data_IF_453107804422
#
_entry.id   IF_453107804422
#
_cell.length_a   1.000
_cell.length_b   1.000
_cell.length_c   1.000
_cell.angle_alpha   90.00
_cell.angle_beta   90.00
_cell.angle_gamma   90.00
#
_symmetry.space_group_name_H-M   'P 1'
#
loop_
_entity.id
_entity.type
_entity.pdbx_description
1 polymer ?
#
# COMPACT_ATOMS: atom_id res chain seq x y z
N UNK A 1 -8.67 -7.54 -0.61
CA UNK A 1 -8.52 -6.34 -0.63
C UNK A 1 -8.91 -5.36 0.12
N UNK A 2 -8.71 -4.05 1.16
CA UNK A 2 -9.61 -3.36 2.06
C UNK A 2 -10.93 -3.25 1.44
N UNK A 3 -11.57 -2.99 0.64
CA UNK A 3 -12.87 -2.63 0.19
C UNK A 3 -13.71 -4.17 0.74
N UNK A 4 -13.26 -4.85 0.63
CA UNK A 4 -14.33 -6.14 1.15
C UNK A 4 -13.51 -7.00 2.25
N UNK A 5 -12.60 -6.59 2.81
CA UNK A 5 -12.04 -7.05 4.07
C UNK A 5 -12.73 -6.76 5.13
N UNK A 6 -13.58 -5.81 5.30
CA UNK A 6 -14.52 -5.57 6.46
C UNK A 6 -15.97 -4.79 5.69
N UNK A 7 -16.85 -5.21 6.56
CA UNK A 7 -18.03 -5.00 6.06
C UNK A 7 -18.59 -3.47 6.33
N UNK A 8 -18.85 -2.49 5.25
CA UNK A 8 -19.54 -1.13 5.67
C UNK A 8 -20.93 -1.53 5.26
N UNK A 9 -21.30 -0.91 5.93
CA UNK A 9 -23.12 -0.59 5.61
C UNK A 9 -23.51 0.31 4.23
N UNK A 10 -22.23 1.29 4.06
CA UNK A 10 -22.42 2.17 2.81
C UNK A 10 -21.03 2.18 1.83
N UNK A 11 -21.71 3.40 1.00
CA UNK A 11 -19.94 3.84 0.19
C UNK A 11 -19.11 4.82 1.37
N UNK A 12 -20.22 5.58 2.09
CA UNK A 12 -19.61 6.97 2.58
C UNK A 12 -18.97 6.31 3.94
N UNK A 13 -19.32 5.08 4.55
CA UNK A 13 -18.43 4.71 5.24
C UNK A 13 -17.40 4.16 4.89
N UNK A 14 -17.47 3.10 3.91
CA UNK A 14 -15.68 2.95 2.99
C UNK A 14 -15.02 3.74 2.92
N UNK A 15 -15.69 4.76 2.13
CA UNK A 15 -14.91 6.30 1.96
C UNK A 15 -14.05 6.64 2.94
N UNK A 16 -14.35 6.89 4.23
CA UNK A 16 -13.59 7.17 5.52
C UNK A 16 -12.71 6.59 5.95
N UNK A 17 -12.81 5.06 5.58
CA UNK A 17 -11.87 4.28 5.98
C UNK A 17 -10.89 3.88 4.97
N UNK A 18 -10.76 4.70 3.60
CA UNK A 18 -9.95 4.48 2.62
C UNK A 18 -8.61 5.41 3.32
N UNK A 19 -8.37 6.44 4.28
CA UNK A 19 -7.12 7.37 4.38
C UNK A 19 -6.21 6.30 5.22
N UNK A 20 -7.46 5.57 6.65
CA UNK A 20 -6.67 4.78 7.35
C UNK A 20 -5.61 3.92 6.68
N UNK A 21 -6.91 3.20 5.89
CA UNK A 21 -6.31 1.56 4.88
C UNK A 21 -5.24 2.09 4.47
N UNK A 22 -5.07 3.19 3.33
CA UNK A 22 -3.82 3.61 2.63
C UNK A 22 -3.05 4.02 3.45
N UNK A 23 -2.80 4.71 4.41
CA UNK A 23 -1.35 4.50 5.35
C UNK A 23 -0.54 2.84 5.68
N UNK A 24 -1.92 2.46 6.62
CA UNK A 24 -1.30 0.68 6.69
C UNK A 24 -0.96 0.00 5.61
N UNK A 25 -1.56 0.21 4.27
CA UNK A 25 -0.92 -1.01 3.13
C UNK A 25 0.32 0.17 3.04
N UNK A 26 0.40 1.85 2.78
CA UNK A 26 2.19 1.52 2.04
C UNK A 26 2.83 1.74 3.26
N UNK A 27 2.49 1.79 4.76
CA UNK A 27 3.67 1.85 5.41
C UNK A 27 3.76 0.82 6.46
N UNK A 28 2.71 0.08 6.91
CA UNK A 28 3.19 -1.09 8.06
C UNK A 28 2.58 -1.93 7.47
N UNK A 29 1.74 -2.94 6.11
CA UNK A 29 1.30 -4.10 5.73
C UNK A 29 2.49 -4.67 5.40
N UNK A 30 2.88 -5.81 6.14
CA UNK A 30 3.96 -6.71 5.39
C UNK A 30 3.52 -7.65 4.36
N UNK A 31 4.82 -7.40 3.62
CA UNK A 31 4.41 -7.64 2.13
C UNK A 31 5.37 -9.09 1.92
N UNK A 32 4.88 -10.07 1.27
CA UNK A 32 5.72 -11.40 1.10
C UNK A 32 6.71 -11.80 0.14
N UNK A 33 6.69 -10.84 -0.72
CA UNK A 33 7.48 -10.64 -2.03
C UNK A 33 8.61 -9.68 -1.56
N UNK A 34 8.99 -8.81 -0.81
CA UNK A 34 9.16 -7.89 0.13
C UNK A 34 9.84 -8.01 1.05
N UNK A 35 10.00 -9.34 1.83
CA UNK A 35 11.03 -10.14 2.89
C UNK A 35 9.79 -9.20 4.25
N UNK A 36 8.42 -9.78 4.32
CA UNK A 36 7.76 -8.79 5.70
C UNK A 36 7.85 -7.49 5.09
N UNK A 37 8.29 -6.48 4.33
CA UNK A 37 8.50 -5.02 4.61
C UNK A 37 7.07 -4.86 4.09
N UNK A 38 7.10 -3.81 3.81
CA UNK A 38 5.87 -2.29 3.78
C UNK A 38 6.18 -2.59 2.83
N UNK A 39 5.28 -2.27 1.43
CA UNK A 39 5.52 -2.24 0.09
C UNK A 39 6.34 -0.35 -0.32
N UNK A 40 6.25 0.63 0.51
CA UNK A 40 6.71 1.89 0.38
C UNK A 40 8.36 1.96 0.63
N UNK A 41 8.97 1.03 1.34
CA UNK A 41 10.42 0.34 1.52
C UNK A 41 10.98 0.16 0.18
N UNK A 42 10.05 -0.22 -1.01
CA UNK A 42 10.75 -0.46 -2.50
C UNK A 42 11.09 0.86 -2.67
N UNK A 43 10.62 1.95 -2.57
CA UNK A 43 11.15 3.36 -2.92
C UNK A 43 12.34 3.90 -2.69
N UNK A 44 13.08 2.98 -1.79
CA UNK A 44 13.95 3.24 -1.10
C UNK A 44 15.15 2.72 -1.23
N UNK A 45 14.70 1.12 -1.96
CA UNK A 45 15.50 0.16 -2.31
C UNK A 45 15.78 0.50 -3.75
N UNK A 46 14.46 1.23 -4.33
CA UNK A 46 14.77 1.39 -5.73
C UNK A 46 15.94 2.59 -6.28
N UNK A 47 17.06 2.91 -6.41
CA UNK A 47 17.59 3.98 -7.04
C UNK A 47 17.15 4.33 -8.40
N UNK A 48 16.24 5.16 -8.56
CA UNK A 48 15.78 5.03 -10.05
C UNK A 48 16.67 6.24 -10.65
N UNK A 49 18.00 6.47 -10.09
CA UNK A 49 18.78 7.34 -10.23
C UNK A 49 19.04 6.60 -12.31
N UNK A 50 18.95 7.02 -13.17
CA UNK A 50 18.99 7.23 -14.60
C UNK A 50 19.57 5.86 -15.23
N UNK A 51 18.97 5.75 -16.28
CA UNK A 51 19.65 4.56 -17.30
C UNK A 51 19.03 3.32 -17.76
N UNK A 52 17.84 3.22 -18.52
CA UNK A 52 17.50 2.10 -19.37
C UNK A 52 16.84 2.45 -20.55
N UNK A 53 16.63 3.46 -21.27
CA UNK A 53 16.49 3.73 -22.74
C UNK A 53 17.86 3.65 -23.90
N UNK A 54 17.63 2.86 -23.92
CA UNK A 54 18.46 2.33 -25.32
C UNK A 54 17.87 1.98 -26.55
#
# INVERSE_FOLDING_TARGET
GWAYAAIYRCSTERTAALAGWLEFYNYTRPHGSLSKRAPGTRLTELNNVTGSYS
#
